data_IF_792978087787
#
_entry.id   IF_792978087787
#
_cell.length_a   1.000
_cell.length_b   1.000
_cell.length_c   1.000
_cell.angle_alpha   90.00
_cell.angle_beta   90.00
_cell.angle_gamma   90.00
#
_symmetry.space_group_name_H-M   'P 1'
#
loop_
_entity.id
_entity.type
_entity.pdbx_description
1 polymer ?
#
# COMPACT_ATOMS: atom_id res chain seq x y z
N UNK A 1 -9.93 13.83 -2.87
CA UNK A 1 -9.41 14.31 -4.63
C UNK A 1 -10.71 15.76 -4.16
N UNK A 2 -11.84 15.46 -4.62
CA UNK A 2 -12.61 16.01 -4.92
C UNK A 2 -13.33 17.23 -4.06
N UNK A 3 -13.49 16.56 -3.08
CA UNK A 3 -13.67 17.94 -1.75
C UNK A 3 -12.40 18.54 -1.00
N UNK A 4 -11.42 17.83 -1.06
CA UNK A 4 -10.13 18.24 -0.51
C UNK A 4 -9.14 19.03 -0.61
N UNK A 5 -8.64 18.01 -1.79
CA UNK A 5 -7.49 17.87 -2.39
C UNK A 5 -7.30 19.70 -2.73
N UNK A 6 -8.63 20.45 -3.68
CA UNK A 6 -8.11 21.74 -3.94
C UNK A 6 -8.09 22.99 -2.84
N UNK A 7 -8.98 22.33 -1.59
CA UNK A 7 -9.13 23.42 -0.04
C UNK A 7 -8.03 22.95 0.56
N UNK A 8 -7.59 21.82 0.88
CA UNK A 8 -6.15 21.65 1.38
C UNK A 8 -4.50 22.42 0.55
N UNK A 9 -4.39 21.66 -0.75
CA UNK A 9 -3.45 22.86 -1.71
C UNK A 9 -3.95 24.41 -1.37
N UNK A 10 -4.69 25.55 -1.51
CA UNK A 10 -5.48 26.48 -1.42
C UNK A 10 -4.54 27.06 0.42
N UNK A 11 -4.98 26.13 1.13
CA UNK A 11 -4.67 26.58 2.76
C UNK A 11 -3.21 25.89 2.87
N UNK A 12 -2.83 25.18 2.50
CA UNK A 12 -1.49 25.01 3.01
C UNK A 12 -0.28 26.11 2.44
N UNK A 13 -0.81 26.46 1.03
CA UNK A 13 0.18 27.58 0.78
C UNK A 13 -0.42 28.84 1.80
N UNK A 14 -1.60 29.23 1.96
CA UNK A 14 -1.87 30.47 3.24
C UNK A 14 -1.39 30.10 4.24
N UNK A 15 -0.86 28.45 4.81
CA UNK A 15 -0.47 28.21 5.75
C UNK A 15 0.95 28.37 5.32
N UNK A 16 1.80 29.49 5.11
CA UNK A 16 3.08 29.75 4.99
C UNK A 16 4.01 28.19 4.21
N UNK A 17 3.13 27.86 3.07
CA UNK A 17 3.76 27.12 2.14
C UNK A 17 3.96 25.26 2.79
N UNK A 18 3.43 25.18 3.87
CA UNK A 18 3.37 23.87 4.44
C UNK A 18 3.60 22.76 3.82
N UNK A 19 4.85 22.10 4.08
CA UNK A 19 5.57 20.75 3.36
C UNK A 19 5.08 19.59 3.97
N UNK A 20 4.79 19.75 5.57
CA UNK A 20 4.13 18.74 6.03
C UNK A 20 3.05 18.80 6.65
N UNK A 21 2.51 17.58 6.87
CA UNK A 21 0.92 17.72 7.45
C UNK A 21 0.91 17.87 8.98
N UNK A 22 2.16 17.71 9.75
CA UNK A 22 1.82 18.53 11.05
C UNK A 22 2.04 19.87 11.06
N UNK A 23 3.42 20.60 10.26
CA UNK A 23 3.64 21.76 10.03
C UNK A 23 2.30 22.81 9.47
N UNK A 24 1.30 21.70 8.72
CA UNK A 24 0.36 22.85 8.24
C UNK A 24 -0.60 22.74 8.89
N UNK A 25 -1.18 21.76 10.21
CA UNK A 25 -2.02 22.05 11.16
C UNK A 25 -1.61 23.07 12.34
N UNK A 26 -0.58 22.92 12.56
CA UNK A 26 0.42 24.12 13.44
C UNK A 26 0.12 25.34 12.88
N UNK A 27 0.28 25.81 11.55
CA UNK A 27 0.35 26.83 11.18
C UNK A 27 -0.79 27.37 10.96
N UNK A 28 -2.03 26.53 10.60
CA UNK A 28 -3.26 26.49 10.51
C UNK A 28 -4.14 27.42 11.49
N UNK A 29 -3.73 26.88 12.66
CA UNK A 29 -4.35 26.79 14.33
C UNK A 29 -3.81 27.92 15.08
N UNK A 30 -2.99 28.79 14.43
CA UNK A 30 -1.46 29.76 14.79
C UNK A 30 -1.46 29.39 16.43
N UNK A 31 -0.95 28.10 16.82
CA UNK A 31 -0.62 27.58 18.52
C UNK A 31 0.76 27.92 18.49
N UNK A 32 1.36 28.34 19.59
CA UNK A 32 2.40 28.62 19.74
C UNK A 32 3.09 27.58 20.30
N UNK A 33 2.27 26.34 20.65
CA UNK A 33 2.38 25.14 21.04
C UNK A 33 2.91 24.01 20.64
N UNK A 34 4.05 23.69 20.39
CA UNK A 34 4.68 22.37 19.80
C UNK A 34 4.33 20.89 19.89
N UNK A 35 3.47 20.86 20.81
CA UNK A 35 2.49 19.62 21.31
C UNK A 35 2.40 19.20 20.22
N UNK A 36 1.12 19.63 19.59
CA UNK A 36 0.40 19.37 18.18
C UNK A 36 1.51 18.96 16.74
N UNK A 37 2.01 19.83 16.55
CA UNK A 37 3.50 18.96 15.62
C UNK A 37 4.11 17.81 16.22
N UNK A 38 4.54 17.90 17.41
CA UNK A 38 5.06 16.53 18.38
C UNK A 38 4.37 15.51 17.94
N UNK A 39 3.22 15.56 18.72
CA UNK A 39 1.91 14.29 18.65
C UNK A 39 1.99 13.40 16.70
N UNK A 40 2.01 14.69 16.47
CA UNK A 40 1.50 14.26 14.64
C UNK A 40 2.90 13.43 14.19
N UNK A 41 3.87 14.41 14.96
CA UNK A 41 5.13 13.64 14.00
C UNK A 41 5.29 12.13 14.77
N UNK A 42 5.30 12.24 15.92
CA UNK A 42 5.33 10.33 16.61
C UNK A 42 4.50 9.85 16.03
N UNK A 43 3.04 10.29 15.81
CA UNK A 43 1.78 9.14 14.82
C UNK A 43 2.28 8.99 13.86
N UNK A 44 2.79 9.69 12.31
CA UNK A 44 3.92 9.25 11.83
C UNK A 44 4.39 8.34 11.54
N UNK A 45 5.61 8.29 12.54
CA UNK A 45 6.92 7.53 13.00
C UNK A 45 6.73 6.21 13.27
N UNK A 46 4.93 5.95 14.15
CA UNK A 46 5.21 4.88 14.66
C UNK A 46 4.19 4.15 13.31
N UNK A 47 3.08 4.72 13.22
CA UNK A 47 2.40 3.69 12.13
C UNK A 47 2.68 3.47 10.60
N UNK A 48 3.34 4.54 9.95
CA UNK A 48 4.57 4.01 9.03
C UNK A 48 5.34 3.30 9.32
N UNK A 49 5.84 3.37 10.18
CA UNK A 49 6.72 1.94 10.54
C UNK A 49 6.21 0.77 10.36
N UNK A 50 5.24 0.49 10.60
CA UNK A 50 4.35 -0.56 11.15
C UNK A 50 3.33 -0.80 9.65
N UNK A 51 3.52 0.22 8.61
CA UNK A 51 3.09 0.21 7.29
C UNK A 51 4.25 -0.24 6.88
N UNK A 52 5.37 0.03 6.66
CA UNK A 52 6.54 -0.83 5.88
C UNK A 52 6.66 -1.65 6.49
N UNK A 53 6.58 -1.93 7.09
CA UNK A 53 6.99 -4.12 8.24
C UNK A 53 5.72 -4.61 6.82
N UNK A 54 4.48 -4.30 6.73
CA UNK A 54 3.14 -4.87 5.87
C UNK A 54 3.90 -5.13 4.37
N UNK A 55 4.54 -4.29 4.07
CA UNK A 55 5.21 -4.10 2.45
C UNK A 55 6.09 -5.22 2.48
N UNK A 56 7.15 -4.98 3.20
CA UNK A 56 8.21 -6.03 3.54
C UNK A 56 7.61 -7.30 3.69
N UNK A 57 6.58 -7.56 4.55
CA UNK A 57 5.84 -8.77 4.19
C UNK A 57 5.46 -9.36 3.25
N UNK A 58 4.62 -8.48 1.91
CA UNK A 58 3.93 -8.83 0.93
C UNK A 58 4.74 -8.71 0.03
N UNK A 59 6.25 -8.47 -0.07
CA UNK A 59 7.49 -7.92 -1.09
C UNK A 59 8.05 -9.65 -1.12
N UNK A 60 8.47 -9.94 0.35
CA UNK A 60 8.92 -11.22 1.10
C UNK A 60 8.11 -12.81 0.41
N UNK A 61 6.76 -12.80 0.69
CA UNK A 61 5.49 -13.75 0.06
C UNK A 61 5.91 -13.42 -1.47
N UNK A 62 6.00 -12.40 -2.19
CA UNK A 62 6.15 -12.63 -3.88
C UNK A 62 7.76 -13.30 -4.51
N UNK A 63 8.14 -12.95 -3.32
CA UNK A 63 9.96 -13.32 -3.76
C UNK A 63 10.38 -15.30 -3.35
N UNK A 64 9.44 -15.61 -2.05
CA UNK A 64 9.71 -16.80 -1.32
C UNK A 64 8.97 -17.70 -2.37
N UNK A 65 7.93 -16.94 -3.14
CA UNK A 65 6.64 -17.83 -4.13
C UNK A 65 7.69 -18.08 -5.66
N UNK A 66 8.25 -16.95 -5.91
CA UNK A 66 9.04 -16.92 -6.77
C UNK A 66 10.55 -18.08 -6.86
N UNK A 67 10.80 -17.95 -5.87
CA UNK A 67 12.32 -18.59 -5.35
C UNK A 67 12.20 -19.30 -4.30
N UNK A 68 11.58 -20.41 -4.30
CA UNK A 68 11.00 -21.55 -2.68
C UNK A 68 12.48 -21.80 -1.84
N UNK A 69 13.90 -21.82 -2.71
CA UNK A 69 15.22 -22.30 -2.31
C UNK A 69 15.32 -21.15 -1.35
N UNK A 70 14.95 -20.07 -1.12
CA UNK A 70 15.31 -18.74 -0.81
C UNK A 70 14.60 -18.55 0.46
N UNK A 71 15.66 -18.38 1.86
CA UNK A 71 14.83 -18.50 3.37
C UNK A 71 13.90 -17.02 3.24
N UNK A 72 12.85 -17.05 4.04
CA UNK A 72 12.21 -15.87 4.08
C UNK A 72 12.84 -14.64 4.84
N UNK A 73 13.60 -15.07 5.45
CA UNK A 73 14.73 -13.81 6.36
C UNK A 73 15.28 -12.84 4.81
N UNK A 74 16.15 -13.75 3.82
CA UNK A 74 17.09 -13.59 3.22
C UNK A 74 16.18 -12.70 2.16
N UNK A 75 15.00 -13.65 1.95
CA UNK A 75 14.31 -12.75 0.46
C UNK A 75 13.32 -11.36 1.28
N UNK A 76 13.62 -11.10 2.51
CA UNK A 76 12.89 -9.91 3.43
C UNK A 76 14.27 -9.00 3.47
N UNK A 77 15.37 -9.28 3.80
CA UNK A 77 16.92 -8.28 3.86
C UNK A 77 16.74 -8.19 2.03
N UNK A 78 16.94 -9.32 1.64
CA UNK A 78 17.34 -8.21 -0.02
C UNK A 78 16.13 -7.15 0.16
N UNK A 79 15.13 -7.83 -0.47
CA UNK A 79 13.71 -6.77 -0.25
C UNK A 79 13.65 -5.26 0.36
N UNK A 80 13.67 -5.40 1.50
CA UNK A 80 14.80 -4.20 2.27
C UNK A 80 15.47 -3.44 2.02
N UNK A 81 16.52 -3.94 1.01
CA UNK A 81 17.89 -3.34 0.31
C UNK A 81 17.44 -2.20 -0.84
N UNK A 82 16.57 -3.36 -1.49
CA UNK A 82 16.25 -2.35 -2.61
C UNK A 82 15.21 -1.35 -2.18
N UNK A 83 14.25 -1.56 -1.23
CA UNK A 83 13.30 -0.31 -0.96
C UNK A 83 14.38 1.16 0.25
N UNK A 84 15.41 0.30 0.68
CA UNK A 84 16.18 1.13 1.47
C UNK A 84 16.77 2.19 0.14
N UNK A 85 17.39 1.56 -0.77
CA UNK A 85 17.78 1.99 -2.04
C UNK A 85 17.56 3.17 -2.85
N UNK A 86 15.81 2.70 -2.83
CA UNK A 86 15.08 3.88 -3.68
C UNK A 86 15.07 5.24 -2.70
N UNK A 87 14.63 4.87 -1.31
CA UNK A 87 14.22 5.98 -0.82
C UNK A 87 15.80 7.00 -0.35
N UNK A 88 16.77 6.52 -0.16
CA UNK A 88 17.85 6.61 -0.07
C UNK A 88 18.56 7.84 -0.67
N UNK A 89 18.49 7.47 -2.13
CA UNK A 89 19.37 7.69 -3.16
C UNK A 89 18.06 8.68 -3.94
N UNK A 90 16.67 8.34 -4.00
CA UNK A 90 15.53 9.24 -4.95
C UNK A 90 15.26 10.28 -4.42
N UNK A 91 15.10 10.75 -3.09
CA UNK A 91 14.22 12.05 -3.00
C UNK A 91 12.57 12.20 -3.25
N UNK A 92 11.67 12.80 -3.34
CA UNK A 92 10.28 13.23 -3.13
C UNK A 92 10.19 13.37 -4.91
N UNK A 93 11.22 13.72 -5.48
CA UNK A 93 10.80 13.83 -7.00
C UNK A 93 10.68 12.66 -7.27
N UNK A 94 11.84 11.86 -7.42
CA UNK A 94 12.07 10.17 -7.83
C UNK A 94 11.33 9.45 -7.45
N UNK A 95 10.61 9.63 -5.95
CA UNK A 95 9.97 8.85 -5.51
C UNK A 95 8.32 9.04 -6.68
N UNK A 96 8.06 10.10 -6.73
CA UNK A 96 6.91 10.19 -7.67
C UNK A 96 7.12 10.21 -9.06
N UNK A 97 8.29 10.02 -9.80
CA UNK A 97 8.49 9.15 -10.75
C UNK A 97 8.67 7.22 -11.08
N UNK A 98 9.39 7.41 -9.82
CA UNK A 98 9.51 5.77 -10.16
C UNK A 98 7.68 5.11 -9.64
N UNK A 99 7.21 5.83 -8.61
CA UNK A 99 5.15 5.59 -8.20
C UNK A 99 4.79 5.53 -9.76
N UNK A 100 4.93 6.63 -10.35
CA UNK A 100 3.72 6.81 -11.61
C UNK A 100 3.93 5.42 -12.73
N UNK A 101 5.58 5.15 -13.07
CA UNK A 101 5.79 4.23 -14.05
C UNK A 101 5.51 2.76 -13.38
N UNK A 102 5.41 2.37 -11.86
CA UNK A 102 5.36 1.48 -11.05
C UNK A 102 3.43 1.07 -10.79
N UNK A 103 2.94 2.59 -11.03
CA UNK A 103 1.33 2.39 -10.90
C UNK A 103 0.96 2.10 -12.34
N UNK A 104 1.29 2.62 -13.57
CA UNK A 104 1.27 1.93 -14.72
C UNK A 104 1.46 0.63 -14.97
N UNK A 105 2.35 -0.01 -14.46
CA UNK A 105 2.92 -1.37 -14.62
C UNK A 105 1.57 -2.47 -13.96
N UNK A 106 1.32 -1.77 -12.48
CA UNK A 106 0.47 -2.14 -11.66
C UNK A 106 -0.66 -2.26 -12.53
N UNK A 107 -1.62 -1.73 -13.14
CA UNK A 107 -2.87 -0.99 -13.56
C UNK A 107 -2.72 -2.22 -14.73
N UNK A 108 -1.70 -2.11 -15.71
CA UNK A 108 -1.38 -2.57 -16.71
C UNK A 108 -1.77 -4.34 -16.68
N UNK A 109 -0.97 -4.61 -15.51
CA UNK A 109 -0.93 -6.35 -14.75
C UNK A 109 -1.91 -6.73 -14.31
N UNK A 110 -2.85 -5.74 -13.59
CA UNK A 110 -4.08 -6.08 -12.89
C UNK A 110 -5.36 -6.39 -14.31
N UNK A 111 -5.26 -5.49 -15.25
CA UNK A 111 -6.37 -5.13 -16.45
C UNK A 111 -5.90 -7.15 -17.37
N UNK A 112 -4.33 -7.29 -17.90
CA UNK A 112 -4.17 -8.00 -18.71
C UNK A 112 -4.90 -9.37 -18.20
N UNK A 113 -4.35 -9.46 -16.96
CA UNK A 113 -5.00 -10.98 -16.34
C UNK A 113 -6.62 -11.54 -16.49
N UNK A 114 -7.14 -10.49 -15.98
CA UNK A 114 -9.12 -11.09 -16.25
C UNK A 114 -9.09 -10.96 -17.86
N UNK A 115 -8.89 -9.87 -18.41
CA UNK A 115 -9.01 -10.14 -19.98
C UNK A 115 -8.50 -10.48 -20.46
N UNK A 116 -7.03 -11.76 -20.55
CA UNK A 116 -6.90 -12.43 -21.48
C UNK A 116 -7.68 -13.99 -21.01
N UNK A 117 -8.27 -13.96 -19.71
CA UNK A 117 -9.26 -15.20 -19.26
C UNK A 117 -10.59 -15.09 -20.03
N UNK A 118 -10.85 -14.04 -20.19
CA UNK A 118 -12.17 -13.72 -20.60
C UNK A 118 -12.15 -13.66 -21.73
N UNK A 119 -11.43 -13.08 -22.97
CA UNK A 119 -11.28 -13.31 -24.14
C UNK A 119 -10.67 -14.66 -24.47
N UNK A 120 -9.32 -15.37 -24.31
CA UNK A 120 -8.56 -16.13 -24.73
C UNK A 120 -9.14 -17.62 -23.97
N UNK A 121 -9.64 -17.44 -23.00
CA UNK A 121 -10.32 -18.99 -21.75
C UNK A 121 -11.03 -18.79 -21.29
N UNK A 122 -12.33 -18.53 -22.14
CA UNK A 122 -13.92 -18.63 -21.69
C UNK A 122 -14.75 -19.43 -21.20
N UNK A 123 -14.18 -20.69 -22.19
CA UNK A 123 -14.45 -21.94 -21.86
C UNK A 123 -14.06 -22.65 -20.22
N UNK A 124 -12.77 -22.15 -19.57
CA UNK A 124 -12.46 -22.63 -18.56
C UNK A 124 -12.90 -21.49 -16.93
N UNK A 125 -14.35 -21.01 -17.53
CA UNK A 125 -14.79 -20.25 -16.82
C UNK A 125 -16.04 -21.00 -16.26
N UNK A 126 -15.97 -22.37 -15.31
CA UNK A 126 -16.91 -22.34 -14.39
C UNK A 126 -17.88 -21.84 -13.46
N UNK A 127 -19.35 -21.41 -13.73
CA UNK A 127 -19.87 -20.31 -12.80
C UNK A 127 -20.06 -21.22 -11.45
N UNK A 128 -20.34 -22.91 -11.29
CA UNK A 128 -21.10 -23.51 -10.77
C UNK A 128 -19.51 -23.89 -9.55
N UNK A 129 -18.20 -23.05 -9.67
CA UNK A 129 -17.23 -22.80 -8.60
C UNK A 129 -17.63 -21.98 -7.83
N UNK A 130 -18.43 -20.86 -7.93
CA UNK A 130 -18.66 -19.55 -7.18
C UNK A 130 -19.67 -20.13 -6.26
N UNK A 131 -20.72 -21.32 -6.34
CA UNK A 131 -21.47 -21.74 -5.48
C UNK A 131 -21.49 -22.53 -4.64
N UNK A 132 -19.97 -23.46 -5.16
CA UNK A 132 -19.60 -24.80 -4.41
C UNK A 132 -19.32 -24.51 -3.04
N UNK A 133 -19.72 -24.79 -2.03
CA UNK A 133 -18.83 -25.18 -0.89
C UNK A 133 -17.55 -26.24 -0.80
N UNK A 134 -16.10 -25.51 -0.52
CA UNK A 134 -15.32 -26.34 -1.09
C UNK A 134 -14.64 -26.60 1.03
N UNK A 135 -14.48 -28.10 1.59
CA UNK A 135 -13.56 -28.39 3.06
C UNK A 135 -12.29 -28.02 2.50
N UNK A 136 -11.49 -27.95 3.33
CA UNK A 136 -10.18 -27.44 3.54
C UNK A 136 -9.56 -27.47 5.21
N UNK A 137 -8.48 -28.17 5.19
CA UNK A 137 -7.97 -28.16 6.30
C UNK A 137 -6.90 -26.76 6.84
N UNK A 138 -6.83 -26.16 7.59
CA UNK A 138 -6.14 -25.23 7.70
C UNK A 138 -4.43 -25.79 8.20
N UNK A 139 -3.34 -25.62 7.33
CA UNK A 139 -2.55 -26.35 8.02
C UNK A 139 -1.58 -25.99 9.13
N UNK A 140 -2.32 -24.86 9.24
CA UNK A 140 -1.89 -24.14 10.71
C UNK A 140 -2.64 -24.70 11.84
N UNK A 141 -3.80 -24.85 11.86
CA UNK A 141 -4.53 -25.27 13.28
C UNK A 141 -4.80 -27.08 13.01
N UNK A 142 -5.13 -27.49 11.66
CA UNK A 142 -5.60 -28.68 11.31
C UNK A 142 -6.80 -28.82 11.39
N UNK A 143 -7.57 -27.50 11.67
CA UNK A 143 -9.15 -27.34 11.91
C UNK A 143 -9.57 -27.50 10.46
N UNK A 144 -10.58 -28.61 10.04
CA UNK A 144 -11.74 -27.89 9.28
C UNK A 144 -12.51 -27.33 8.85
N UNK A 145 -12.24 -26.06 7.91
CA UNK A 145 -12.63 -25.05 7.43
C UNK A 145 -13.52 -25.36 5.80
N UNK A 146 -15.16 -25.02 6.25
CA UNK A 146 -15.61 -24.93 5.00
C UNK A 146 -15.77 -23.72 4.02
N UNK A 147 -15.00 -22.98 3.15
CA UNK A 147 -14.96 -22.18 2.22
C UNK A 147 -16.34 -21.98 1.25
N UNK A 148 -16.96 -21.06 1.49
CA UNK A 148 -17.83 -20.73 0.05
C UNK A 148 -17.92 -19.40 -0.13
N UNK A 149 -17.30 -19.15 -1.39
CA UNK A 149 -17.05 -18.26 -2.27
C UNK A 149 -18.52 -17.08 -1.91
N UNK A 150 -19.56 -17.09 -1.39
CA UNK A 150 -20.85 -16.55 -1.24
C UNK A 150 -22.06 -16.72 -2.47
N UNK A 151 -23.13 -16.48 -1.98
CA UNK A 151 -23.77 -16.93 -3.01
C UNK A 151 -23.85 -16.20 -4.70
N UNK A 152 -23.85 -14.93 -4.48
CA UNK A 152 -23.94 -13.99 -5.35
C UNK A 152 -23.20 -12.85 -4.83
N UNK A 153 -22.69 -11.71 -6.15
CA UNK A 153 -22.18 -11.03 -6.19
C UNK A 153 -22.12 -9.54 -4.90
N UNK A 154 -23.77 -9.58 -4.62
CA UNK A 154 -24.77 -8.82 -3.84
C UNK A 154 -24.90 -9.26 -2.12
N UNK A 155 -24.49 -10.50 -2.08
CA UNK A 155 -24.49 -11.36 -0.67
C UNK A 155 -23.68 -11.06 0.34
N UNK A 156 -23.42 -9.87 0.38
CA UNK A 156 -23.07 -9.22 1.42
C UNK A 156 -23.77 -8.94 2.76
N UNK A 157 -23.91 -8.84 3.78
CA UNK A 157 -24.29 -8.37 4.62
C UNK A 157 -24.08 -7.06 4.85
N UNK A 158 -24.87 -6.24 5.51
CA UNK A 158 -25.39 -4.64 5.95
C UNK A 158 -23.66 -4.83 6.42
N UNK A 159 -23.35 -5.41 7.65
CA UNK A 159 -22.37 -5.16 8.40
C UNK A 159 -20.76 -5.08 7.56
N UNK A 160 -21.13 -6.14 6.48
CA UNK A 160 -19.94 -5.96 5.75
C UNK A 160 -19.19 -5.07 4.61
N UNK A 161 -20.97 -5.03 4.37
CA UNK A 161 -20.88 -3.41 3.55
C UNK A 161 -20.66 -1.69 4.01
N UNK A 162 -20.66 -1.66 5.35
CA UNK A 162 -20.71 -1.00 6.63
C UNK A 162 -18.65 -1.01 6.69
N UNK A 163 -18.25 -1.83 7.02
CA UNK A 163 -17.06 -2.32 7.00
C UNK A 163 -16.26 -2.00 5.65
N UNK A 164 -16.37 -2.31 4.83
CA UNK A 164 -16.14 -1.84 3.42
C UNK A 164 -15.56 -0.69 2.90
N UNK A 165 -17.44 0.19 3.34
CA UNK A 165 -17.32 1.74 3.12
C UNK A 165 -16.43 2.70 4.21
N UNK A 166 -16.12 2.01 5.60
CA UNK A 166 -15.31 1.96 6.43
C UNK A 166 -14.11 2.79 6.08
N UNK A 167 -13.15 1.23 5.34
CA UNK A 167 -11.91 1.90 4.86
C UNK A 167 -11.86 3.08 4.33
N UNK A 168 -13.04 3.53 3.28
CA UNK A 168 -13.11 4.76 2.66
C UNK A 168 -12.82 5.89 3.21
N UNK A 169 -13.15 6.18 4.50
CA UNK A 169 -12.73 7.25 5.32
C UNK A 169 -11.50 7.25 5.69
N UNK A 170 -10.98 5.99 5.68
CA UNK A 170 -9.32 6.28 6.70
C UNK A 170 -8.31 7.00 5.01
N UNK A 171 -9.01 7.21 3.87
CA UNK A 171 -8.32 8.40 2.96
C UNK A 171 -7.70 9.17 3.37
N UNK A 172 -9.54 9.67 4.24
CA UNK A 172 -9.32 11.48 4.24
C UNK A 172 -7.81 11.76 5.36
N UNK A 173 -7.56 10.76 6.19
CA UNK A 173 -6.39 10.78 6.73
C UNK A 173 -4.97 10.49 6.78
N UNK A 174 -4.99 9.77 5.56
CA UNK A 174 -3.53 9.20 4.73
C UNK A 174 -2.81 10.08 4.72
N UNK A 175 -1.75 10.72 5.50
CA UNK A 175 -0.79 11.61 4.91
C UNK A 175 0.03 11.50 4.04
N UNK A 176 0.50 10.47 3.20
CA UNK A 176 1.07 10.07 1.90
C UNK A 176 0.24 10.49 0.84
N UNK A 177 -1.44 10.56 1.26
CA UNK A 177 -1.57 11.33 -0.31
C UNK A 177 -2.09 12.34 0.03
N UNK A 178 -2.30 12.98 1.26
CA UNK A 178 -2.34 14.34 1.30
C UNK A 178 -1.14 14.86 1.26
N UNK A 179 -0.52 14.84 1.14
CA UNK A 179 1.22 15.46 1.18
C UNK A 179 1.45 15.95 -0.42
N UNK A 180 0.90 14.72 -1.24
CA UNK A 180 0.79 14.83 -3.11
C UNK A 180 0.15 15.81 -3.00
N UNK A 181 -1.58 16.33 -2.83
CA UNK A 181 -2.53 17.08 -2.49
C UNK A 181 -1.62 18.79 -2.26
N UNK A 182 -0.71 18.91 -1.35
CA UNK A 182 -0.67 19.67 -1.17
C UNK A 182 0.95 20.03 -1.89
N UNK A 183 1.70 18.95 -2.54
CA UNK A 183 2.66 19.62 -3.18
C UNK A 183 2.03 19.88 -4.91
N UNK A 184 1.42 19.92 -5.37
CA UNK A 184 0.56 20.11 -6.48
C UNK A 184 1.23 21.83 -6.85
N UNK A 185 1.33 22.37 -7.72
CA UNK A 185 2.01 23.38 -8.38
C UNK A 185 1.29 24.34 -8.08
N UNK A 186 -0.06 23.91 -8.77
CA UNK A 186 -1.44 25.01 -8.72
C UNK A 186 -2.81 24.46 -8.75
N UNK A 187 -3.33 24.99 -7.66
CA UNK A 187 -4.32 24.37 -7.61
C UNK A 187 -5.69 24.18 -8.59
N UNK A 188 -5.43 24.33 -9.85
CA UNK A 188 -6.17 24.58 -11.31
C UNK A 188 -5.79 23.04 -11.67
N UNK A 189 -4.74 22.55 -11.14
CA UNK A 189 -4.66 21.34 -11.83
C UNK A 189 -5.17 20.11 -11.46
N UNK A 190 -5.42 20.72 -10.10
CA UNK A 190 -6.14 19.49 -9.47
C UNK A 190 -7.41 18.56 -10.08
N UNK A 191 -7.85 19.75 -10.45
CA UNK A 191 -9.28 18.80 -10.72
C UNK A 191 -8.84 17.44 -12.30
N UNK A 192 -7.47 17.69 -13.05
CA UNK A 192 -7.22 16.69 -13.82
C UNK A 192 -6.21 15.72 -13.34
N UNK A 193 -5.57 15.89 -11.96
CA UNK A 193 -5.11 14.73 -10.97
C UNK A 193 -5.99 13.68 -10.42
N UNK A 194 -7.34 14.24 -10.37
CA UNK A 194 -8.64 13.92 -9.57
C UNK A 194 -8.90 13.27 -10.56
N UNK A 195 -9.48 13.26 -11.43
CA UNK A 195 -9.71 12.44 -13.04
C UNK A 195 -8.54 11.31 -12.99
N UNK A 196 -7.78 11.34 -13.13
CA UNK A 196 -6.71 10.06 -13.36
C UNK A 196 -6.57 9.47 -12.18
N UNK A 197 -6.18 10.22 -11.33
CA UNK A 197 -6.36 8.63 -9.81
C UNK A 197 -7.72 8.32 -9.38
N UNK A 198 -9.01 8.70 -10.00
CA UNK A 198 -10.50 7.97 -9.82
C UNK A 198 -10.29 7.14 -10.74
N UNK A 199 -10.27 7.48 -12.22
CA UNK A 199 -10.63 6.43 -13.20
C UNK A 199 -9.25 5.37 -12.51
N UNK A 200 -7.92 5.92 -12.47
CA UNK A 200 -6.79 4.77 -11.73
C UNK A 200 -7.55 3.57 -10.83
N UNK A 201 -8.04 4.26 -9.67
CA UNK A 201 -8.71 3.28 -8.64
C UNK A 201 -9.75 2.58 -9.52
N UNK A 202 -11.03 2.99 -9.78
CA UNK A 202 -11.92 2.24 -10.59
C UNK A 202 -11.51 1.25 -11.34
N UNK A 203 -10.65 1.06 -12.10
CA UNK A 203 -10.30 0.27 -13.15
C UNK A 203 -9.40 -1.01 -12.19
N UNK A 204 -8.43 -0.07 -11.35
CA UNK A 204 -7.55 -1.14 -10.89
C UNK A 204 -8.04 -1.96 -9.99
N UNK A 205 -9.52 -1.53 -9.03
CA UNK A 205 -10.35 -2.13 -7.75
C UNK A 205 -11.46 -2.94 -9.18
N UNK A 206 -11.86 -3.30 -10.25
CA UNK A 206 -12.91 -3.56 -10.67
C UNK A 206 -12.00 -5.14 -10.95
N UNK A 207 -10.80 -4.67 -11.72
CA UNK A 207 -9.85 -5.58 -11.88
C UNK A 207 -9.00 -6.51 -11.19
N UNK A 208 -9.11 -5.80 -9.93
CA UNK A 208 -8.71 -7.20 -8.88
C UNK A 208 -9.86 -8.05 -8.45
N UNK A 209 -11.10 -7.34 -8.57
CA UNK A 209 -12.44 -7.97 -7.99
C UNK A 209 -12.64 -9.33 -9.58
N UNK A 210 -12.47 -8.85 -10.59
CA UNK A 210 -12.54 -10.01 -11.46
C UNK A 210 -11.71 -10.97 -11.63
N UNK A 211 -10.13 -10.77 -10.57
CA UNK A 211 -9.04 -11.79 -10.89
C UNK A 211 -9.65 -12.77 -9.49
N UNK A 212 -10.40 -12.18 -8.84
CA UNK A 212 -10.57 -12.82 -7.75
C UNK A 212 -11.65 -14.13 -7.93
N UNK A 213 -12.91 -13.37 -9.00
CA UNK A 213 -14.11 -13.88 -9.34
C UNK A 213 -13.56 -15.28 -10.62
N UNK A 214 -12.40 -14.91 -11.64
CA UNK A 214 -11.89 -15.73 -12.61
C UNK A 214 -11.00 -16.32 -11.96
N UNK A 215 -10.16 -16.08 -11.05
CA UNK A 215 -9.60 -16.87 -10.74
C UNK A 215 -10.18 -18.13 -9.33
N UNK A 216 -11.36 -17.93 -8.96
CA UNK A 216 -12.25 -19.03 -8.44
C UNK A 216 -12.93 -19.62 -9.34
N UNK A 217 -13.60 -19.06 -10.25
CA UNK A 217 -14.17 -20.17 -11.82
C UNK A 217 -12.93 -20.98 -12.33
N UNK A 218 -11.84 -20.54 -12.61
CA UNK A 218 -11.01 -21.51 -13.58
C UNK A 218 -10.11 -22.25 -12.49
N UNK A 219 -9.79 -22.00 -10.69
CA UNK A 219 -8.74 -22.91 -9.99
C UNK A 219 -9.24 -23.30 -8.90
N UNK A 220 -10.89 -23.10 -8.94
CA UNK A 220 -12.17 -24.11 -8.30
C UNK A 220 -11.28 -24.13 -6.96
N UNK A 221 -10.84 -25.26 -6.26
CA UNK A 221 -10.30 -25.75 -4.99
C UNK A 221 -8.92 -26.12 -5.17
N UNK A 222 -8.37 -25.77 -5.96
CA UNK A 222 -6.99 -25.85 -6.11
C UNK A 222 -5.64 -24.93 -5.13
N UNK A 223 -6.17 -23.87 -4.56
CA UNK A 223 -5.78 -22.63 -4.37
C UNK A 223 -5.84 -23.17 -2.48
N UNK A 224 -7.42 -23.15 -2.14
CA UNK A 224 -7.82 -23.64 -0.92
C UNK A 224 -7.45 -24.69 -0.02
N UNK A 225 -6.76 -25.74 -0.69
CA UNK A 225 -6.17 -27.14 0.17
C UNK A 225 -4.98 -26.94 0.55
N UNK A 226 -4.55 -25.81 0.33
CA UNK A 226 -2.93 -25.34 0.39
C UNK A 226 -3.22 -24.13 1.46
N UNK A 227 -4.00 -23.68 1.83
CA UNK A 227 -4.74 -21.86 1.99
C UNK A 227 -3.78 -20.65 1.12
N UNK A 228 -3.57 -21.15 -0.19
CA UNK A 228 -2.93 -20.44 -0.83
C UNK A 228 -3.86 -19.68 -1.87
N UNK A 229 -4.72 -18.99 -1.73
CA UNK A 229 -6.02 -18.10 -2.14
C UNK A 229 -5.37 -17.29 -2.26
N UNK A 230 -4.83 -16.44 -1.36
CA UNK A 230 -3.78 -15.16 -1.59
C UNK A 230 -2.96 -14.92 -2.74
N UNK A 231 -2.54 -16.01 -3.34
CA UNK A 231 -1.52 -16.49 -4.47
C UNK A 231 -2.41 -15.59 -5.89
N UNK A 232 -3.78 -16.37 -5.88
CA UNK A 232 -4.42 -16.29 -7.49
C UNK A 232 -3.84 -15.43 -8.28
N UNK A 233 -3.70 -14.67 -8.20
CA UNK A 233 -2.89 -13.50 -9.42
C UNK A 233 -1.89 -13.95 -9.73
N UNK A 234 -0.71 -14.39 -8.86
CA UNK A 234 0.46 -15.45 -9.39
C UNK A 234 -0.03 -16.63 -10.21
N UNK A 235 -1.06 -17.31 -10.01
CA UNK A 235 -1.18 -18.63 -10.43
C UNK A 235 -1.63 -18.09 -11.44
N UNK A 236 -2.93 -17.41 -11.76
CA UNK A 236 -3.38 -17.29 -12.60
C UNK A 236 -1.93 -16.41 -14.27
N UNK A 237 -1.16 -15.85 -13.50
CA UNK A 237 -0.23 -15.60 -14.26
C UNK A 237 0.73 -16.30 -14.70
N UNK A 238 1.09 -17.38 -14.39
CA UNK A 238 1.61 -18.77 -14.36
C UNK A 238 1.07 -19.49 -15.21
N UNK A 239 -0.16 -19.61 -15.23
CA UNK A 239 -1.56 -20.71 -16.02
C UNK A 239 -1.41 -19.75 -17.43
N UNK A 240 -1.64 -18.63 -17.95
CA UNK A 240 -2.21 -18.04 -18.82
C UNK A 240 -1.03 -17.04 -19.40
N UNK A 241 -0.30 -17.25 -19.26
CA UNK A 241 1.35 -15.98 -19.77
C UNK A 241 2.20 -17.06 -20.02
N UNK A 242 3.25 -16.64 -20.78
CA UNK A 242 4.12 -17.06 -21.10
C UNK A 242 5.53 -16.30 -20.26
N UNK A 243 6.58 -17.39 -19.97
CA UNK A 243 7.17 -16.63 -18.67
C UNK A 243 7.86 -15.80 -18.98
N UNK A 244 8.27 -14.50 -19.72
CA UNK A 244 8.24 -13.38 -19.80
C UNK A 244 7.78 -12.17 -19.47
N UNK A 245 6.40 -12.48 -20.13
CA UNK A 245 5.04 -11.78 -19.82
C UNK A 245 4.57 -11.95 -18.25
N UNK A 246 5.07 -13.38 -17.72
CA UNK A 246 4.60 -13.48 -16.08
C UNK A 246 5.22 -12.78 -15.95
N UNK A 247 6.89 -13.09 -15.94
CA UNK A 247 8.02 -11.92 -14.88
C UNK A 247 7.36 -11.05 -14.79
N UNK A 248 7.37 -9.98 -15.85
CA UNK A 248 6.24 -8.94 -15.54
C UNK A 248 5.32 -8.20 -15.04
N UNK A 249 4.06 -9.11 -15.06
CA UNK A 249 2.96 -9.22 -13.96
C UNK A 249 3.80 -9.56 -12.64
N UNK A 250 4.04 -10.60 -12.60
CA UNK A 250 4.88 -10.34 -10.73
C UNK A 250 5.79 -9.35 -10.31
N UNK A 251 6.91 -8.66 -11.59
CA UNK A 251 7.47 -7.88 -11.62
C UNK A 251 6.35 -6.34 -11.14
N UNK A 252 4.93 -6.22 -11.48
CA UNK A 252 3.85 -5.34 -10.54
C UNK A 252 3.78 -6.05 -9.27
N UNK A 253 3.78 -6.62 -8.55
CA UNK A 253 3.44 -6.83 -7.10
C UNK A 253 4.42 -6.26 -6.74
N UNK A 254 5.70 -6.55 -7.21
CA UNK A 254 6.80 -5.56 -6.43
C UNK A 254 6.88 -4.69 -6.63
N UNK A 255 6.51 -4.11 -7.47
CA UNK A 255 6.49 -2.67 -8.03
C UNK A 255 5.54 -1.98 -6.18
N UNK A 256 4.28 -2.08 -6.25
CA UNK A 256 3.31 -1.94 -5.72
C UNK A 256 3.68 -1.80 -3.92
N UNK A 257 4.80 -3.12 -3.49
CA UNK A 257 5.31 -2.99 -2.30
C UNK A 257 6.25 -2.17 -2.52
N UNK A 258 7.05 -1.86 -3.50
CA UNK A 258 7.92 -0.40 -3.08
C UNK A 258 7.47 0.90 -3.01
N UNK A 259 6.30 1.31 -4.29
CA UNK A 259 5.89 2.60 -3.87
C UNK A 259 5.37 2.68 -3.44
N UNK A 260 4.27 1.47 -2.19
CA UNK A 260 4.23 2.04 -1.23
C UNK A 260 4.68 2.21 -0.20
N UNK A 261 6.01 1.66 0.13
CA UNK A 261 6.92 1.20 1.34
C UNK A 261 8.26 3.05 1.13
N UNK A 262 8.53 3.14 0.20
CA UNK A 262 9.39 4.26 -0.11
C UNK A 262 8.25 5.57 0.06
N UNK A 263 7.24 5.65 -0.18
CA UNK A 263 6.60 6.85 0.05
C UNK A 263 6.12 6.75 1.43
N UNK A 264 6.05 5.41 2.22
CA UNK A 264 5.88 6.28 3.59
C UNK A 264 7.12 6.42 4.20
N UNK A 265 8.17 5.51 3.95
CA UNK A 265 9.80 6.32 4.48
C UNK A 265 9.83 7.41 4.47
N UNK A 266 9.52 8.03 3.26
CA UNK A 266 10.29 9.55 3.03
C UNK A 266 8.99 10.29 3.88
N UNK A 267 7.77 10.18 3.74
CA UNK A 267 6.83 11.08 4.62
C UNK A 267 7.19 10.97 6.20
N UNK A 268 7.23 10.15 6.55
CA UNK A 268 7.99 9.75 7.77
C UNK A 268 9.34 10.56 8.41
N UNK A 269 10.19 10.24 7.10
CA UNK A 269 11.63 11.10 7.69
C UNK A 269 11.17 12.53 6.99
N UNK A 270 10.79 13.33 6.26
CA UNK A 270 10.39 14.61 6.17
C UNK A 270 10.00 14.82 7.33
N UNK A 271 8.58 14.37 7.66
CA UNK A 271 7.87 14.73 8.95
C UNK A 271 8.57 14.71 10.08
N UNK A 272 9.62 13.88 10.27
CA UNK A 272 10.85 13.74 11.88
C UNK A 272 11.85 14.93 11.19
N UNK A 273 12.13 15.09 9.91
CA UNK A 273 13.07 16.08 9.86
C UNK A 273 12.65 17.88 10.08
N UNK A 274 11.50 17.54 9.38
CA UNK A 274 11.02 19.19 9.45
C UNK A 274 10.12 19.44 10.94
N UNK A 275 9.21 18.55 11.44
CA UNK A 275 8.31 18.78 12.58
C UNK A 275 9.30 18.40 13.91
N UNK A 276 10.23 17.36 13.65
CA UNK A 276 10.89 17.10 15.43
C UNK A 276 12.46 17.35 15.15
N UNK A 277 13.37 17.35 14.21
CA UNK A 277 14.66 17.92 14.36
C UNK A 277 14.89 19.06 14.37
N UNK A 278 14.35 19.71 13.41
CA UNK A 278 14.53 21.39 13.10
C UNK A 278 13.91 21.97 14.35
N UNK A 279 12.63 21.73 14.93
CA UNK A 279 11.93 22.63 15.97
C UNK A 279 12.71 22.32 17.28
N UNK A 280 12.97 21.06 17.69
CA UNK A 280 13.67 20.90 18.33
C UNK A 280 15.40 21.13 18.78
N UNK A 281 15.75 20.27 18.06
CA UNK A 281 17.32 20.01 18.30
C UNK A 281 17.71 21.11 17.33
N UNK A 282 17.99 21.29 16.25
CA UNK A 282 18.92 21.96 15.77
C UNK A 282 17.65 23.00 14.37
N UNK A 283 17.25 24.28 15.60
CA UNK A 283 16.78 25.57 14.40
C UNK A 283 16.94 25.97 13.61
N UNK A 284 18.74 25.80 13.14
CA UNK A 284 19.18 26.67 12.16
C UNK A 284 20.24 25.42 11.36
N UNK A 285 19.64 23.62 11.40
CA UNK A 285 20.10 23.28 10.38
C UNK A 285 20.36 23.77 8.87
N UNK A 286 21.38 23.04 8.21
CA UNK A 286 21.48 23.14 7.16
C UNK A 286 20.73 22.19 5.82
N UNK A 287 20.25 22.75 5.06
CA UNK A 287 19.59 21.52 4.00
C UNK A 287 20.21 20.36 3.60
N UNK A 288 21.84 20.28 3.66
CA UNK A 288 22.14 19.39 3.84
C UNK A 288 21.94 18.29 5.01
N UNK A 289 22.09 19.03 5.97
CA UNK A 289 22.11 18.57 7.78
C UNK A 289 20.67 17.85 7.35
N UNK A 290 19.83 18.53 7.43
CA UNK A 290 18.26 18.03 7.31
C UNK A 290 18.15 16.65 6.26
N UNK A 291 18.43 16.68 5.18
CA UNK A 291 18.54 15.47 3.97
C UNK A 291 19.47 14.17 5.05
N UNK A 292 20.60 14.58 5.10
CA UNK A 292 21.61 13.48 5.96
C UNK A 292 20.78 12.80 6.92
N UNK A 293 19.92 13.52 8.11
CA UNK A 293 19.33 13.14 8.95
C UNK A 293 17.96 12.24 8.51
N UNK A 294 17.31 12.72 7.66
CA UNK A 294 16.24 12.01 7.07
C UNK A 294 16.71 10.87 6.29
N UNK A 295 17.55 10.82 5.40
CA UNK A 295 18.52 9.72 5.24
C UNK A 295 18.72 8.48 5.92
N UNK A 296 19.38 8.89 7.22
CA UNK A 296 19.49 7.97 8.22
C UNK A 296 18.61 7.29 9.27
N UNK A 297 17.30 8.40 9.23
CA UNK A 297 16.08 7.94 9.58
C UNK A 297 15.19 6.87 9.18
N UNK A 298 15.50 7.11 7.20
CA UNK A 298 14.77 5.77 6.66
C UNK A 298 15.49 4.76 6.91
N UNK A 299 16.84 4.75 7.01
CA UNK A 299 17.77 3.45 7.69
C UNK A 299 17.36 2.98 8.55
N UNK A 300 16.91 3.48 10.14
CA UNK A 300 16.69 3.34 11.14
C UNK A 300 15.11 2.56 11.25
N UNK A 301 14.46 3.42 10.63
CA UNK A 301 12.75 3.03 10.33
C UNK A 301 12.62 1.58 9.57
N UNK A 302 13.55 1.65 8.35
CA UNK A 302 13.28 0.12 7.99
C UNK A 302 14.17 -0.34 8.63
N UNK A 303 15.53 -0.97 9.15
CA UNK A 303 15.49 -1.88 10.04
C UNK A 303 14.80 -2.07 10.93
N UNK A 304 13.61 -1.36 12.14
CA UNK A 304 12.78 -1.21 12.91
C UNK A 304 11.63 -2.65 12.31
N UNK A 305 10.70 -1.63 10.96
CA UNK A 305 9.99 -2.43 10.19
C UNK A 305 10.50 -3.52 9.94
N UNK A 306 11.95 -4.01 9.36
CA UNK A 306 12.31 -5.32 9.12
C UNK A 306 12.16 -6.08 10.46
N UNK A 307 12.86 -5.80 11.55
CA UNK A 307 12.37 -6.29 12.79
C UNK A 307 10.69 -6.73 13.27
N UNK A 308 9.77 -5.73 13.27
CA UNK A 308 8.30 -5.88 13.15
C UNK A 308 7.74 -7.10 12.02
N UNK A 309 8.35 -6.87 11.02
CA UNK A 309 8.04 -8.24 10.22
C UNK A 309 7.95 -9.39 9.92
N UNK A 310 9.59 -9.70 10.90
CA UNK A 310 10.09 -11.20 11.26
C UNK A 310 9.33 -11.35 12.03
N UNK A 311 8.79 -10.88 13.67
CA UNK A 311 8.03 -10.86 14.84
C UNK A 311 6.69 -11.55 14.06
N UNK A 312 6.13 -11.26 13.01
CA UNK A 312 4.47 -11.08 12.77
C UNK A 312 4.23 -12.36 11.66
N UNK A 313 5.13 -12.94 11.57
CA UNK A 313 5.25 -14.15 10.21
C UNK A 313 4.96 -13.67 8.81
N UNK A 314 4.49 -14.59 7.88
CA UNK A 314 4.20 -14.22 6.52
C UNK A 314 2.95 -14.51 6.38
N UNK A 315 1.72 -13.98 6.31
CA UNK A 315 0.43 -14.20 5.78
C UNK A 315 -0.30 -12.86 5.42
N UNK A 316 -1.21 -13.37 4.41
CA UNK A 316 -2.14 -11.94 4.16
C UNK A 316 -2.80 -11.42 5.51
N UNK A 317 -3.29 -12.52 6.69
CA UNK A 317 -3.41 -12.12 7.48
C UNK A 317 -2.67 -10.99 8.63
N UNK A 318 -1.54 -11.43 8.69
CA UNK A 318 -0.40 -10.65 8.89
C UNK A 318 -0.21 -8.83 8.37
N UNK A 319 -0.36 -9.02 6.99
CA UNK A 319 -0.63 -7.83 6.00
C UNK A 319 -1.65 -7.22 6.42
N UNK A 320 -2.37 -7.28 6.17
CA UNK A 320 -4.04 -6.70 6.86
C UNK A 320 -4.17 -6.15 8.16
N UNK A 321 -4.26 -7.02 9.04
CA UNK A 321 -3.63 -6.52 10.52
C UNK A 321 -2.63 -5.53 10.69
N UNK A 322 -1.46 -5.21 10.55
CA UNK A 322 -0.74 -3.99 10.10
C UNK A 322 -1.44 -3.08 9.34
N UNK A 323 -1.98 -3.19 8.00
CA UNK A 323 -2.40 -1.96 7.43
C UNK A 323 -3.74 -1.89 8.00
N UNK A 324 -4.54 -2.54 8.73
CA UNK A 324 -5.60 -1.68 9.28
C UNK A 324 -5.26 -1.09 10.71
N UNK A 325 -4.64 -1.39 11.56
CA UNK A 325 -3.51 -0.81 12.61
C UNK A 325 -2.94 0.93 11.89
N UNK A 326 -2.72 1.11 11.14
CA UNK A 326 -2.14 2.12 10.77
C UNK A 326 -2.82 2.86 9.84
N UNK A 327 -4.08 2.62 9.30
CA UNK A 327 -5.37 2.90 8.62
C UNK A 327 -6.13 3.47 9.77
N UNK A 328 -6.54 2.80 10.37
CA UNK A 328 -7.20 3.43 11.72
C UNK A 328 -6.52 4.45 13.27
N UNK A 329 -4.76 4.61 12.61
CA UNK A 329 -4.42 5.80 13.66
C UNK A 329 -4.38 6.75 12.62
N UNK A 330 -4.13 6.80 11.29
CA UNK A 330 -4.16 8.23 10.74
C UNK A 330 -5.59 8.29 10.08
N UNK A 331 -6.37 7.37 9.88
CA UNK A 331 -7.80 8.25 9.74
C UNK A 331 -8.75 8.47 11.02
N UNK A 332 -8.39 8.06 12.25
CA UNK A 332 -9.24 8.97 13.87
C UNK A 332 -8.21 9.83 13.68
N UNK A 333 -6.43 10.08 13.33
CA UNK A 333 -5.79 11.47 14.21
C UNK A 333 -6.43 12.49 12.44
N UNK A 334 -6.42 12.44 11.55
CA UNK A 334 -6.32 13.15 9.99
C UNK A 334 -7.21 13.09 9.86
N UNK A 335 -7.99 12.19 9.39
CA UNK A 335 -9.52 12.07 8.69
C UNK A 335 -10.47 12.53 8.97
#
# INVERSE_FOLDING_TARGET
>A
WILCAKRLRTFSKAADDAITLPQYLTNRFATDSRSLQLTCALIFLFAYTIYVASALVAGTSVFTTLFPTVSPKIAMFAFLLIIVAYTFFGGFTAVCWTDFFQGLLMMLALMLVPLVVCIGHSDLLDPTALTTVYEYTDAATGAVTQCAFGGGIFDASWQDIVSGLGWGLGYFGMPHILVRFMSIEKPSMIKKSSIVAIVWVIISLFSAVLIAYFGRMVMGAELLTQGNQKLVFIAMARRFFPAGICGLLLAAIIAASISTADSQLLVASSSFTADLYKPFFRKNASEKETLMVGRILVLILSLIAFGIANSKGSGAQAIMDMVENAWGAFGASFG
#
